data_IF_044373680213
#
_entry.id   IF_044373680213
#
_cell.length_a   1.000
_cell.length_b   1.000
_cell.length_c   1.000
_cell.angle_alpha   90.00
_cell.angle_beta   90.00
_cell.angle_gamma   90.00
#
_symmetry.space_group_name_H-M   'P 1'
#
loop_
_entity.id
_entity.type
_entity.pdbx_description
1 polymer ?
#
# COMPACT_ATOMS: atom_id res chain seq x y z
N UNK A 1 9.82 16.65 -4.38
CA UNK A 1 9.98 16.71 -3.41
C UNK A 1 11.00 16.25 -2.95
N UNK A 2 11.76 18.05 -2.05
CA UNK A 2 12.98 18.21 -1.31
C UNK A 2 13.24 17.66 -0.39
N UNK A 3 12.06 17.35 0.83
CA UNK A 3 12.49 16.64 1.57
C UNK A 3 10.98 15.57 1.90
N UNK A 4 11.29 14.47 2.64
CA UNK A 4 9.95 13.73 2.93
C UNK A 4 10.22 13.12 4.24
N UNK A 5 9.11 13.05 4.74
CA UNK A 5 8.94 12.77 6.57
C UNK A 5 8.01 11.93 5.95
N UNK A 6 7.94 10.50 7.23
CA UNK A 6 6.96 9.47 7.02
C UNK A 6 6.42 9.11 8.58
N UNK A 7 5.60 9.03 9.24
CA UNK A 7 5.39 8.43 10.57
C UNK A 7 4.53 6.97 9.97
N UNK A 8 5.38 5.80 10.53
CA UNK A 8 4.36 4.21 10.03
C UNK A 8 5.90 3.99 9.48
N UNK A 9 5.63 2.51 8.97
CA UNK A 9 6.37 1.38 8.62
C UNK A 9 7.33 1.40 7.19
N UNK A 10 8.14 0.68 7.41
CA UNK A 10 9.51 0.99 5.83
C UNK A 10 8.63 0.60 4.67
N UNK A 11 7.59 -0.56 4.63
CA UNK A 11 6.49 -0.45 3.78
C UNK A 11 5.72 0.13 3.63
N UNK A 12 4.93 1.46 4.53
CA UNK A 12 4.19 2.11 3.86
C UNK A 12 5.40 3.44 3.27
N UNK A 13 6.07 3.60 3.82
CA UNK A 13 6.80 4.78 3.29
C UNK A 13 7.21 4.26 1.47
N UNK A 14 7.71 2.97 1.51
CA UNK A 14 7.65 2.16 0.08
C UNK A 14 6.82 2.53 -0.87
N UNK A 15 5.45 1.99 -0.34
CA UNK A 15 4.13 1.97 -0.95
C UNK A 15 4.30 3.94 -1.08
N UNK A 16 4.42 4.73 -0.55
CA UNK A 16 3.73 6.36 -0.87
C UNK A 16 4.86 6.51 -1.80
N UNK A 17 6.31 6.40 -1.84
CA UNK A 17 7.13 6.96 -2.71
C UNK A 17 6.59 6.64 -4.30
N UNK A 18 6.27 5.99 -4.91
CA UNK A 18 5.19 5.75 -5.91
C UNK A 18 4.53 6.56 -6.67
N UNK A 19 3.43 6.95 -5.66
CA UNK A 19 2.71 8.39 -5.70
C UNK A 19 3.51 9.87 -5.51
N UNK A 20 4.25 9.83 -4.44
CA UNK A 20 5.02 11.59 -4.35
C UNK A 20 5.84 11.46 -5.10
N UNK A 21 6.35 10.52 -5.49
CA UNK A 21 7.20 10.66 -7.07
C UNK A 21 6.74 10.76 -8.52
N UNK A 22 5.19 10.27 -8.54
CA UNK A 22 4.60 9.81 -9.76
C UNK A 22 4.79 8.83 -10.36
N UNK A 23 5.53 8.07 -9.97
CA UNK A 23 6.94 6.61 -11.08
C UNK A 23 5.49 5.71 -11.71
N UNK A 24 5.56 5.56 -13.22
CA UNK A 24 4.55 4.98 -13.83
C UNK A 24 4.89 3.61 -13.54
N UNK A 25 3.89 2.50 -13.18
CA UNK A 25 3.66 1.49 -12.77
C UNK A 25 4.87 1.05 -11.78
N UNK A 26 4.50 1.01 -10.74
CA UNK A 26 5.84 1.45 -9.53
C UNK A 26 5.73 -0.24 -9.09
N UNK A 27 7.16 -0.43 -8.77
CA UNK A 27 7.30 -2.04 -8.06
C UNK A 27 8.58 -1.62 -6.92
N UNK A 28 8.53 -2.24 -6.01
CA UNK A 28 10.24 -2.32 -5.06
C UNK A 28 10.17 -3.70 -5.00
N UNK A 29 11.30 -4.20 -5.03
CA UNK A 29 12.40 -5.53 -5.04
C UNK A 29 13.82 -5.50 -4.30
N UNK A 30 13.38 -6.25 -3.13
CA UNK A 30 14.41 -6.74 -2.32
C UNK A 30 15.94 -7.47 -2.84
N UNK A 31 17.22 -6.61 -3.21
CA UNK A 31 18.07 -7.54 -3.45
C UNK A 31 18.74 -8.28 -2.47
N UNK A 32 20.28 -9.34 -2.42
CA UNK A 32 20.63 -10.03 -1.51
C UNK A 32 21.92 -9.59 -1.00
N UNK A 33 22.27 -7.53 -1.72
CA UNK A 33 23.37 -6.73 -0.80
C UNK A 33 22.66 -6.40 -0.36
N UNK A 34 21.01 -6.38 0.48
CA UNK A 34 20.60 -5.27 1.08
C UNK A 34 19.96 -3.78 0.58
N UNK A 35 20.45 -4.18 -0.97
CA UNK A 35 19.75 -2.82 -1.67
C UNK A 35 18.19 -3.14 -1.98
N UNK A 36 17.97 -2.18 -1.97
CA UNK A 36 15.94 -2.20 -2.25
C UNK A 36 15.99 -1.68 -4.05
N UNK A 37 15.59 -2.21 -4.70
CA UNK A 37 15.27 -1.55 -5.86
C UNK A 37 13.64 -0.86 -5.89
N UNK A 38 13.58 0.57 -6.13
CA UNK A 38 12.15 1.36 -6.20
C UNK A 38 12.30 2.18 -7.37
N UNK A 39 11.11 1.87 -8.28
CA UNK A 39 11.05 2.45 -9.58
C UNK A 39 9.85 1.75 -10.26
N UNK A 40 9.87 2.56 -11.73
CA UNK A 40 9.01 1.64 -12.90
C UNK A 40 9.30 0.20 -12.91
N UNK A 41 8.59 -0.25 -12.96
CA UNK A 41 8.68 -2.34 -13.61
C UNK A 41 9.64 -1.63 -15.01
N UNK A 42 9.35 -1.42 -15.65
CA UNK A 42 10.08 -0.63 -17.10
C UNK A 42 11.78 -0.61 -16.90
N UNK A 43 11.99 0.03 -15.64
CA UNK A 43 13.35 0.40 -15.66
C UNK A 43 14.26 -0.61 -14.58
N UNK A 44 13.13 -1.83 -14.42
CA UNK A 44 13.88 -2.80 -13.65
C UNK A 44 14.07 -3.93 -14.23
N UNK A 45 15.57 -4.74 -13.85
CA UNK A 45 16.25 -5.73 -14.30
C UNK A 45 15.25 -7.15 -15.07
N UNK A 46 13.81 -6.89 -14.66
CA UNK A 46 12.80 -7.71 -14.68
C UNK A 46 12.01 -7.49 -15.91
N UNK A 47 12.01 -6.42 -16.59
CA UNK A 47 10.71 -6.24 -17.49
C UNK A 47 11.32 -6.57 -18.64
N UNK A 48 12.59 -6.84 -18.89
CA UNK A 48 13.20 -7.07 -20.18
C UNK A 48 13.44 -8.78 -20.22
N UNK A 49 13.03 -9.34 -18.95
CA UNK A 49 13.16 -11.37 -19.04
C UNK A 49 11.46 -11.74 -18.48
N UNK A 50 10.79 -11.63 -19.75
CA UNK A 50 9.43 -12.53 -19.40
C UNK A 50 10.29 -14.28 -19.11
N UNK A 51 8.87 -14.50 -18.77
CA UNK A 51 9.32 -16.14 -18.63
C UNK A 51 8.01 -17.05 -19.00
N UNK A 52 8.89 -18.22 -20.21
CA UNK A 52 8.07 -18.95 -20.62
C UNK A 52 7.64 -20.35 -19.96
N UNK A 53 6.84 -20.12 -19.59
CA UNK A 53 7.08 -21.90 -18.59
C UNK A 53 5.82 -22.43 -19.63
N UNK A 54 6.48 -23.84 -19.95
CA UNK A 54 5.18 -25.01 -20.42
C UNK A 54 4.76 -25.48 -19.39
N UNK A 55 3.07 -25.90 -19.82
CA UNK A 55 1.70 -25.77 -18.99
C UNK A 55 2.14 -26.88 -18.36
N UNK A 56 3.20 -28.28 -18.73
CA UNK A 56 3.39 -29.36 -18.20
C UNK A 56 3.94 -29.25 -16.69
N UNK A 57 4.70 -27.91 -16.69
CA UNK A 57 5.03 -27.85 -15.31
C UNK A 57 4.46 -27.36 -13.98
N UNK A 58 2.93 -27.30 -13.97
CA UNK A 58 1.92 -26.84 -13.22
C UNK A 58 2.03 -28.22 -12.48
N UNK A 59 2.54 -28.06 -11.17
CA UNK A 59 2.20 -29.26 -10.12
C UNK A 59 0.40 -29.37 -10.02
N UNK A 60 -0.32 -28.10 -9.62
CA UNK A 60 -1.95 -28.15 -9.65
C UNK A 60 -1.85 -26.76 -10.10
N UNK A 61 -3.46 -26.44 -11.01
CA UNK A 61 -3.92 -25.88 -11.42
C UNK A 61 -4.41 -25.45 -9.80
N UNK A 62 -4.75 -23.82 -9.51
CA UNK A 62 -5.35 -23.20 -8.85
C UNK A 62 -6.67 -22.00 -9.21
N UNK A 63 -6.90 -22.96 -10.35
CA UNK A 63 -8.36 -22.23 -11.16
C UNK A 63 -7.44 -21.20 -12.35
N UNK A 64 -8.50 -20.12 -12.84
CA UNK A 64 -8.09 -19.46 -14.12
C UNK A 64 -6.97 -18.92 -13.84
N UNK A 65 -6.81 -18.01 -12.61
CA UNK A 65 -6.10 -17.05 -12.19
C UNK A 65 -4.55 -17.49 -11.31
N UNK A 66 -4.60 -18.67 -11.51
CA UNK A 66 -2.68 -19.03 -10.90
C UNK A 66 -2.57 -20.59 -10.90
N UNK A 67 -1.55 -20.48 -10.46
CA UNK A 67 -0.58 -22.23 -10.70
C UNK A 67 0.32 -21.95 -9.56
N UNK A 68 0.32 -23.46 -9.03
CA UNK A 68 1.54 -24.07 -8.15
C UNK A 68 2.30 -24.43 -9.15
N UNK A 69 3.90 -24.03 -8.68
CA UNK A 69 5.33 -24.20 -9.80
C UNK A 69 6.47 -24.76 -8.98
N UNK A 70 7.08 -25.65 -9.75
CA UNK A 70 8.63 -25.72 -8.92
C UNK A 70 8.77 -23.90 -8.40
N UNK A 71 9.81 -23.71 -7.43
CA UNK A 71 10.42 -22.72 -7.28
C UNK A 71 11.56 -22.02 -8.23
N UNK A 72 11.14 -21.11 -8.67
CA UNK A 72 11.50 -20.34 -9.78
C UNK A 72 12.02 -18.74 -9.68
N UNK A 73 13.86 -18.51 -9.30
CA UNK A 73 14.05 -17.28 -8.88
C UNK A 73 13.79 -15.77 -9.45
N UNK A 74 13.47 -16.10 -10.72
CA UNK A 74 13.28 -15.07 -11.41
C UNK A 74 11.68 -14.64 -11.21
N UNK A 75 10.76 -15.52 -11.10
CA UNK A 75 9.26 -15.38 -10.20
C UNK A 75 8.65 -14.66 -9.14
N UNK A 76 8.16 -13.17 -9.43
CA UNK A 76 8.56 -12.23 -9.00
C UNK A 76 7.25 -11.37 -9.09
N UNK A 77 6.45 -10.86 -8.47
CA UNK A 77 5.08 -9.75 -8.40
C UNK A 77 5.91 -8.67 -9.40
N UNK A 78 5.02 -8.70 -10.55
CA UNK A 78 5.36 -7.42 -11.68
C UNK A 78 5.90 -8.68 -12.91
N UNK A 79 6.30 -9.54 -12.82
CA UNK A 79 6.84 -10.22 -13.65
C UNK A 79 5.51 -11.01 -15.17
N UNK A 80 6.21 -10.78 -16.21
CA UNK A 80 5.47 -11.53 -17.24
C UNK A 80 5.78 -12.61 -17.29
N UNK A 81 4.79 -13.53 -17.28
CA UNK A 81 4.30 -14.87 -17.37
C UNK A 81 3.65 -15.57 -18.41
N UNK A 82 4.13 -16.13 -19.74
CA UNK A 82 2.74 -16.40 -20.27
C UNK A 82 1.68 -15.29 -21.01
N UNK A 83 2.19 -14.18 -21.02
CA UNK A 83 1.53 -12.88 -21.16
C UNK A 83 0.36 -12.39 -20.35
N UNK A 84 0.24 -13.30 -18.92
CA UNK A 84 0.47 -12.65 -17.67
C UNK A 84 0.69 -11.93 -16.54
N UNK A 85 0.72 -10.98 -16.17
CA UNK A 85 0.86 -10.39 -15.14
C UNK A 85 1.29 -10.82 -13.79
N UNK A 86 1.74 -11.33 -13.14
CA UNK A 86 2.13 -11.93 -11.95
C UNK A 86 1.70 -10.85 -11.23
N UNK A 87 0.35 -10.72 -9.73
CA UNK A 87 0.12 -10.39 -8.58
C UNK A 87 0.97 -10.67 -7.58
N UNK A 88 0.93 -11.77 -7.54
CA UNK A 88 1.74 -12.58 -6.10
C UNK A 88 1.89 -13.57 -6.44
N UNK A 89 3.42 -14.06 -5.48
CA UNK A 89 4.11 -14.80 -5.63
C UNK A 89 4.20 -15.36 -3.99
N UNK A 90 3.55 -16.56 -3.61
CA UNK A 90 3.85 -17.19 -2.03
C UNK A 90 4.67 -18.47 -2.29
N UNK A 91 5.51 -18.50 -1.72
CA UNK A 91 6.59 -20.12 -1.29
C UNK A 91 5.67 -20.62 -0.08
N UNK A 92 6.12 -21.63 -0.65
CA UNK A 92 5.04 -22.98 0.17
C UNK A 92 5.88 -24.06 0.01
N UNK A 93 6.89 -24.42 1.09
CA UNK A 93 7.68 -25.53 1.39
C UNK A 93 9.02 -25.35 -0.25
N UNK A 94 8.95 -26.07 -1.04
CA UNK A 94 9.65 -26.25 -2.08
C UNK A 94 9.26 -26.02 -3.42
N UNK A 95 7.98 -25.51 -3.51
CA UNK A 95 6.71 -24.91 -4.48
C UNK A 95 6.28 -23.60 -4.44
N UNK A 96 6.10 -22.62 -5.28
CA UNK A 96 5.49 -21.46 -5.52
C UNK A 96 4.17 -20.95 -5.77
N UNK A 97 3.20 -20.70 -5.02
CA UNK A 97 1.50 -20.27 -5.57
C UNK A 97 1.76 -19.05 -6.16
N UNK A 98 1.42 -18.56 -8.01
CA UNK A 98 1.74 -17.71 -8.53
C UNK A 98 0.20 -16.98 -8.92
N UNK A 99 0.31 -16.10 -8.44
CA UNK A 99 -1.16 -15.46 -8.96
C UNK A 99 -1.52 -14.47 -9.76
N UNK A 100 -2.43 -14.28 -10.84
CA UNK A 100 -2.36 -13.13 -11.72
C UNK A 100 -4.08 -12.06 -11.73
N UNK A 101 -4.29 -11.46 -12.16
CA UNK A 101 -5.46 -10.28 -12.09
C UNK A 101 -6.05 -9.75 -13.16
N UNK A 102 -7.11 -9.71 -13.97
CA UNK A 102 -7.12 -8.78 -15.05
C UNK A 102 -7.66 -7.46 -14.17
N UNK A 103 -7.25 -6.90 -13.14
CA UNK A 103 -7.29 -6.19 -12.37
C UNK A 103 -8.76 -6.05 -11.39
N UNK A 104 -9.96 -6.93 -11.95
CA UNK A 104 -11.04 -7.17 -10.82
C UNK A 104 -10.95 -7.98 -9.67
N UNK A 105 -11.01 -7.23 -7.98
CA UNK A 105 -11.29 -7.57 -7.14
C UNK A 105 -12.18 -8.64 -6.90
N UNK A 106 -11.58 -9.52 -6.45
CA UNK A 106 -12.32 -11.22 -5.85
C UNK A 106 -13.28 -10.78 -5.24
N UNK A 107 -14.32 -11.67 -5.05
CA UNK A 107 -15.86 -11.63 -4.53
C UNK A 107 -15.47 -11.66 -3.06
N UNK A 108 -14.25 -12.19 -2.42
CA UNK A 108 -13.99 -12.28 -0.83
C UNK A 108 -13.71 -10.91 -0.95
N UNK A 109 -12.82 -10.48 -1.66
CA UNK A 109 -12.06 -8.49 -1.51
C UNK A 109 -13.41 -7.95 -1.50
N UNK A 110 -13.89 -8.30 -1.82
CA UNK A 110 -15.14 -7.44 -2.46
C UNK A 110 -16.01 -7.29 -1.27
N UNK A 111 -16.08 -8.41 -0.42
CA UNK A 111 -17.29 -8.88 0.92
C UNK A 111 -16.36 -8.48 1.82
N UNK A 112 -14.86 -8.59 1.91
CA UNK A 112 -14.19 -7.86 3.17
C UNK A 112 -14.42 -6.10 3.08
N UNK A 113 -13.75 -5.93 2.35
CA UNK A 113 -14.44 -4.19 1.68
C UNK A 113 -15.89 -3.09 2.45
N UNK A 114 -16.48 -4.33 1.94
CA UNK A 114 -17.81 -4.33 2.24
C UNK A 114 -17.74 -4.26 3.73
N UNK A 115 -17.24 -5.11 4.64
CA UNK A 115 -17.70 -5.18 5.61
C UNK A 115 -16.34 -4.26 6.91
N UNK A 116 -15.27 -4.05 6.14
CA UNK A 116 -14.19 -3.27 6.80
C UNK A 116 -13.93 -2.22 5.73
N UNK A 117 -15.08 -1.15 5.24
CA UNK A 117 -14.91 0.14 4.78
C UNK A 117 -13.17 0.98 4.85
N UNK A 118 -12.74 0.96 5.82
CA UNK A 118 -11.47 1.10 6.42
C UNK A 118 -10.23 0.55 5.54
N UNK A 119 -10.38 -0.36 5.17
CA UNK A 119 -9.16 -1.47 4.25
C UNK A 119 -9.64 -1.36 2.77
N UNK A 120 -10.68 -0.67 2.23
CA UNK A 120 -11.00 -0.20 0.78
C UNK A 120 -10.86 1.64 0.97
N UNK A 121 -10.58 2.34 1.79
CA UNK A 121 -10.04 3.25 1.70
C UNK A 121 -8.89 3.65 2.27
N UNK A 122 -7.97 2.79 2.76
CA UNK A 122 -7.13 2.69 3.03
C UNK A 122 -6.86 3.90 4.73
N UNK A 123 -7.89 4.52 5.24
CA UNK A 123 -8.10 4.90 6.66
C UNK A 123 -7.25 4.78 7.39
N UNK A 124 -7.48 3.02 7.81
CA UNK A 124 -6.66 2.26 8.53
C UNK A 124 -4.84 2.55 8.56
N UNK A 125 -4.39 3.26 7.49
CA UNK A 125 -3.22 3.48 7.77
C UNK A 125 -3.13 5.36 8.28
N UNK A 126 -1.94 5.54 8.79
CA UNK A 126 -1.72 6.68 9.41
C UNK A 126 -1.30 7.50 7.86
N UNK A 127 -1.72 8.65 8.37
CA UNK A 127 -1.66 10.16 7.50
C UNK A 127 -1.45 11.10 7.87
N UNK A 128 -0.35 11.93 7.31
CA UNK A 128 -0.27 13.66 7.78
C UNK A 128 -1.71 14.45 7.64
N UNK A 129 -1.56 15.47 8.82
CA UNK A 129 -2.65 16.10 8.95
C UNK A 129 -1.96 17.22 9.48
N UNK A 130 -2.48 18.79 8.88
CA UNK A 130 -2.26 20.09 9.41
C UNK A 130 -3.67 20.52 10.28
N UNK A 131 -2.84 20.97 11.88
CA UNK A 131 -3.48 21.68 12.71
C UNK A 131 -3.92 22.50 11.76
N UNK A 132 -5.41 23.09 12.05
CA UNK A 132 -5.97 24.16 11.40
C UNK A 132 -6.38 25.48 12.75
N UNK A 133 -6.75 24.47 13.54
CA UNK A 133 -6.95 25.43 15.06
C UNK A 133 -7.33 24.65 15.88
N UNK A 134 -7.27 25.09 17.30
CA UNK A 134 -8.16 24.52 18.35
C UNK A 134 -9.28 24.65 17.90
N UNK A 135 -10.36 23.18 18.52
CA UNK A 135 -11.52 23.32 18.81
C UNK A 135 -11.76 23.93 19.68
N UNK A 136 -12.01 24.41 20.37
CA UNK A 136 -12.28 25.35 21.75
C UNK A 136 -11.39 26.47 22.29
N UNK A 137 -11.50 27.27 22.65
CA UNK A 137 -10.59 28.65 23.64
C UNK A 137 -10.17 27.69 24.81
N UNK A 138 -9.13 27.94 25.48
CA UNK A 138 -8.79 27.14 26.45
C UNK A 138 -8.05 28.10 27.83
N UNK A 139 -8.36 28.04 29.00
CA UNK A 139 -7.68 28.30 30.33
C UNK A 139 -6.91 27.39 30.90
N UNK A 140 -5.62 27.89 31.26
CA UNK A 140 -5.25 27.18 32.31
C UNK A 140 -5.77 26.69 33.81
N UNK A 141 -5.97 25.61 34.13
CA UNK A 141 -7.09 25.14 34.99
C UNK A 141 -8.27 24.28 34.62
N UNK A 142 -8.59 24.48 33.56
CA UNK A 142 -9.59 23.36 32.55
C UNK A 142 -9.50 22.32 32.41
N UNK A 143 -10.98 21.74 33.36
CA UNK A 143 -10.77 20.34 33.50
C UNK A 143 -11.32 19.59 31.98
N UNK A 144 -10.53 18.24 31.86
CA UNK A 144 -11.05 17.67 30.76
C UNK A 144 -11.52 16.12 30.82
N UNK A 145 -12.85 15.96 30.50
CA UNK A 145 -13.16 14.73 30.42
C UNK A 145 -13.57 14.12 29.06
N UNK A 146 -14.10 12.48 29.21
CA UNK A 146 -14.21 11.92 27.76
C UNK A 146 -15.32 12.58 26.99
N UNK A 147 -16.37 12.96 27.58
CA UNK A 147 -17.19 13.31 27.15
C UNK A 147 -16.98 14.96 25.97
N UNK A 148 -16.02 15.49 26.86
CA UNK A 148 -15.37 16.99 26.20
C UNK A 148 -14.08 17.41 26.32
N UNK A 149 -13.43 16.74 25.43
CA UNK A 149 -11.84 16.60 24.81
C UNK A 149 -11.56 17.77 24.72
N UNK A 150 -10.88 18.78 25.89
CA UNK A 150 -10.63 20.07 25.53
C UNK A 150 -9.60 19.88 24.47
N UNK A 151 -8.47 18.71 24.68
CA UNK A 151 -7.44 18.90 23.98
C UNK A 151 -7.64 18.54 22.47
N UNK A 152 -8.72 18.84 21.71
CA UNK A 152 -9.01 18.47 20.63
C UNK A 152 -8.37 19.66 19.54
N UNK A 153 -8.87 19.20 18.24
CA UNK A 153 -7.89 20.15 17.48
C UNK A 153 -8.93 20.20 15.66
N UNK A 154 -8.57 20.77 14.92
CA UNK A 154 -9.30 20.49 13.62
C UNK A 154 -7.82 20.30 12.85
N UNK A 155 -8.24 19.16 12.02
CA UNK A 155 -7.23 18.99 11.16
C UNK A 155 -7.52 18.55 9.57
N UNK A 156 -6.64 19.16 8.81
CA UNK A 156 -6.86 18.75 7.59
C UNK A 156 -5.68 18.09 7.11
N UNK A 157 -6.22 16.69 6.73
CA UNK A 157 -5.51 15.81 6.25
C UNK A 157 -4.58 16.06 5.09
N UNK A 158 -3.59 15.74 4.77
CA UNK A 158 -2.15 16.61 3.56
C UNK A 158 -1.94 15.19 2.72
N UNK A 159 -1.81 15.46 0.92
CA UNK A 159 -1.17 14.55 0.22
C UNK A 159 0.22 14.66 0.49
N UNK A 160 0.42 13.94 -0.29
CA UNK A 160 2.04 13.47 -0.28
C UNK A 160 3.22 14.70 -0.50
N UNK A 161 2.34 15.84 -1.43
CA UNK A 161 3.01 17.23 -1.34
C UNK A 161 2.69 17.98 -0.45
N UNK A 162 2.38 17.92 0.93
CA UNK A 162 1.75 18.91 1.93
C UNK A 162 0.97 19.49 1.49
N UNK A 163 0.01 19.51 0.36
CA UNK A 163 -1.03 20.24 -0.15
C UNK A 163 -2.32 19.77 0.86
N UNK A 164 -4.00 19.97 0.94
CA UNK A 164 -4.83 19.56 1.63
C UNK A 164 -4.84 18.46 0.21
N UNK A 165 -5.22 17.38 0.90
CA UNK A 165 -5.90 15.85 0.73
C UNK A 165 -7.13 16.21 -0.09
N UNK A 166 -7.29 15.92 -1.78
CA UNK A 166 -8.39 15.62 -2.32
C UNK A 166 -9.15 15.37 -1.92
N UNK A 167 -10.90 15.51 -1.86
CA UNK A 167 -11.86 15.32 -1.61
C UNK A 167 -11.86 14.83 -0.09
N UNK A 168 -11.44 14.87 1.00
CA UNK A 168 -11.13 15.09 2.46
C UNK A 168 -11.44 16.34 2.92
N UNK A 169 -12.36 16.70 3.28
CA UNK A 169 -12.80 18.01 4.79
C UNK A 169 -12.05 17.71 5.93
N UNK A 170 -12.10 19.35 6.22
CA UNK A 170 -11.37 19.51 7.41
C UNK A 170 -12.44 18.50 8.46
N UNK A 171 -11.30 17.42 9.38
CA UNK A 171 -11.91 17.03 10.41
C UNK A 171 -11.68 17.87 11.83
N UNK A 172 -13.17 18.20 12.24
CA UNK A 172 -13.17 19.15 13.26
C UNK A 172 -13.28 17.79 15.10
N UNK A 173 -12.92 18.27 16.00
CA UNK A 173 -12.64 17.95 17.15
C UNK A 173 -11.66 16.17 17.24
N UNK A 174 -10.42 16.22 16.58
CA UNK A 174 -9.56 15.31 16.76
C UNK A 174 -8.98 15.40 17.89
N UNK A 175 -8.94 14.66 18.69
CA UNK A 175 -8.17 14.04 19.95
C UNK A 175 -6.97 14.37 20.25
N UNK A 176 -5.84 14.77 20.54
CA UNK A 176 -4.82 14.78 20.53
C UNK A 176 -3.70 14.12 21.89
N UNK A 177 -3.43 12.98 21.83
CA UNK A 177 -2.84 12.45 22.87
C UNK A 177 -1.88 13.33 23.67
N UNK A 178 -1.93 13.64 25.09
CA UNK A 178 -1.68 14.63 26.26
C UNK A 178 -0.40 13.51 26.97
#
# INVERSE_FOLDING_TARGET
IPHMTHNGNGYQLIALLGRAFSIPDYVWYPSVDGIIYVGSFADCRFAKRPVQLPVEITKDDHGANGWTIQTIPVMRPGVVMNGHRINQVQLQGDSMIISWSDGRQSPVQRQIETLYPELGNKTHLPRMGRVISPTENTTQGDLHDEFRPRYAVNVQPLDESGNPAKDTPVYNAVPIPV
#
